data_IF_687320710240
#
_entry.id   IF_687320710240
#
_cell.length_a   1.000
_cell.length_b   1.000
_cell.length_c   1.000
_cell.angle_alpha   90.00
_cell.angle_beta   90.00
_cell.angle_gamma   90.00
#
_symmetry.space_group_name_H-M   'P 1'
#
loop_
_entity.id
_entity.type
_entity.pdbx_description
1 polymer ?
#
# COMPACT_ATOMS: atom_id res chain seq x y z
N UNK A 1 -47.08 43.70 -32.38
CA UNK A 1 -47.49 42.03 -31.89
C UNK A 1 -45.79 41.58 -32.09
N UNK A 2 -44.78 42.03 -31.72
CA UNK A 2 -43.57 41.43 -31.90
C UNK A 2 -42.68 41.22 -30.86
N UNK A 3 -42.95 41.52 -29.90
CA UNK A 3 -41.80 41.12 -28.69
C UNK A 3 -41.92 40.21 -27.55
N UNK A 4 -42.87 38.90 -28.07
CA UNK A 4 -42.58 37.76 -27.23
C UNK A 4 -42.14 36.72 -27.44
N UNK A 5 -41.69 36.74 -28.72
CA UNK A 5 -40.79 35.60 -29.48
C UNK A 5 -39.44 35.88 -28.97
N UNK A 6 -38.88 36.53 -28.62
CA UNK A 6 -37.57 37.26 -28.47
C UNK A 6 -37.04 36.75 -27.09
N UNK A 7 -38.01 37.16 -26.01
CA UNK A 7 -38.37 36.70 -24.62
C UNK A 7 -38.22 35.35 -24.29
N UNK A 8 -38.65 34.36 -24.82
CA UNK A 8 -38.99 32.66 -25.24
C UNK A 8 -37.44 31.87 -25.46
N UNK A 9 -36.92 32.45 -26.77
CA UNK A 9 -35.58 32.40 -27.12
C UNK A 9 -34.43 32.53 -25.97
N UNK A 10 -34.71 33.57 -25.47
CA UNK A 10 -33.51 34.00 -24.23
C UNK A 10 -33.53 32.81 -23.23
N UNK A 11 -34.92 32.72 -22.77
CA UNK A 11 -35.50 31.87 -21.21
C UNK A 11 -34.59 30.55 -21.74
N UNK A 12 -35.01 30.31 -23.00
CA UNK A 12 -34.77 28.73 -23.12
C UNK A 12 -33.23 28.26 -23.14
N UNK A 13 -32.31 29.45 -23.95
CA UNK A 13 -31.38 29.57 -23.91
C UNK A 13 -30.16 29.77 -22.51
N UNK A 14 -30.83 30.35 -21.70
CA UNK A 14 -30.40 30.66 -20.11
C UNK A 14 -30.65 29.28 -19.71
N UNK A 15 -31.57 28.54 -20.03
CA UNK A 15 -31.56 27.33 -19.34
C UNK A 15 -30.94 26.05 -19.73
N UNK A 16 -30.69 26.24 -21.08
CA UNK A 16 -29.91 25.37 -21.73
C UNK A 16 -28.54 25.51 -21.66
N UNK A 17 -28.16 26.76 -21.30
CA UNK A 17 -27.07 27.40 -20.79
C UNK A 17 -26.36 26.76 -19.06
N UNK A 18 -27.30 27.05 -18.51
CA UNK A 18 -27.35 26.33 -16.87
C UNK A 18 -27.29 24.61 -17.17
N UNK A 19 -27.31 24.33 -17.67
CA UNK A 19 -27.33 22.61 -17.48
C UNK A 19 -26.76 22.05 -18.21
N UNK A 20 -26.04 22.87 -19.54
CA UNK A 20 -24.68 22.81 -19.47
C UNK A 20 -23.20 23.21 -18.33
N UNK A 21 -23.79 24.40 -18.31
CA UNK A 21 -22.15 24.75 -16.81
C UNK A 21 -22.72 23.90 -15.78
N UNK A 22 -23.80 22.97 -15.12
CA UNK A 22 -24.23 22.13 -14.08
C UNK A 22 -23.63 21.19 -15.06
N UNK A 23 -23.67 20.58 -16.08
CA UNK A 23 -22.72 19.39 -16.52
C UNK A 23 -21.47 19.24 -16.51
N UNK A 24 -20.42 20.58 -16.91
CA UNK A 24 -19.23 20.47 -16.82
C UNK A 24 -18.87 20.92 -15.33
N UNK A 25 -19.48 21.50 -14.33
CA UNK A 25 -19.22 21.55 -13.11
C UNK A 25 -19.54 19.79 -12.10
N UNK A 26 -20.54 19.13 -12.70
CA UNK A 26 -20.95 17.80 -12.45
C UNK A 26 -19.44 17.07 -12.94
N UNK A 27 -19.47 16.72 -14.28
CA UNK A 27 -18.28 16.80 -14.83
C UNK A 27 -16.58 16.86 -14.00
N UNK A 28 -16.68 18.27 -14.05
CA UNK A 28 -15.79 18.34 -13.16
C UNK A 28 -15.56 18.07 -11.87
N UNK A 29 -16.61 17.71 -11.65
CA UNK A 29 -16.90 17.40 -9.95
C UNK A 29 -16.55 15.71 -9.67
N UNK A 30 -17.13 14.98 -10.96
CA UNK A 30 -16.72 13.95 -11.12
C UNK A 30 -15.36 13.41 -11.44
N UNK A 31 -14.54 14.51 -12.61
CA UNK A 31 -12.94 14.18 -12.66
C UNK A 31 -12.85 14.31 -11.38
N UNK A 32 -12.67 15.70 -10.25
CA UNK A 32 -12.15 16.02 -9.29
C UNK A 32 -12.02 14.59 -8.32
N UNK A 33 -13.34 14.06 -8.17
CA UNK A 33 -13.49 13.03 -7.02
C UNK A 33 -13.08 11.73 -7.56
N UNK A 34 -12.71 11.51 -9.21
CA UNK A 34 -12.70 10.18 -9.34
C UNK A 34 -10.83 10.08 -9.92
N UNK A 35 -10.39 10.99 -8.98
CA UNK A 35 -8.90 10.22 -8.60
C UNK A 35 -8.94 8.73 -8.18
N UNK A 36 -8.64 7.63 -9.15
CA UNK A 36 -8.87 6.75 -8.97
C UNK A 36 -7.94 6.58 -7.51
N UNK A 37 -7.99 5.65 -6.47
CA UNK A 37 -7.16 5.75 -5.60
C UNK A 37 -6.01 4.94 -6.15
N UNK A 38 -4.69 5.50 -6.02
CA UNK A 38 -3.62 4.78 -6.58
C UNK A 38 -3.14 3.62 -4.94
N UNK A 39 -3.92 2.32 -5.43
CA UNK A 39 -3.47 1.59 -4.46
C UNK A 39 -1.89 0.77 -4.81
N UNK A 40 -0.86 0.68 -3.76
CA UNK A 40 0.26 -0.06 -4.39
C UNK A 40 0.97 -1.28 -3.28
N UNK A 41 1.64 -2.04 -3.82
CA UNK A 41 1.67 -3.16 -2.43
C UNK A 41 3.50 -3.16 -2.46
N UNK A 42 4.71 -2.56 -1.36
CA UNK A 42 6.07 -2.69 -1.87
C UNK A 42 5.74 -3.87 -1.02
N UNK A 43 6.89 -5.10 -1.74
CA UNK A 43 6.54 -6.29 -1.47
C UNK A 43 8.30 -6.53 -1.85
N UNK A 44 8.59 -8.06 -1.00
CA UNK A 44 10.03 -8.16 -0.96
C UNK A 44 10.32 -8.67 0.87
N UNK A 45 11.36 -9.33 1.00
CA UNK A 45 12.13 -10.06 2.12
C UNK A 45 12.30 -9.02 3.09
N UNK A 46 12.39 -9.45 4.25
CA UNK A 46 12.81 -9.04 5.68
C UNK A 46 14.17 -8.30 4.67
N UNK A 47 14.17 -6.89 5.07
CA UNK A 47 15.88 -6.42 5.48
C UNK A 47 15.81 -5.51 3.70
N UNK A 48 15.08 -6.20 2.96
CA UNK A 48 15.00 -5.84 1.50
C UNK A 48 15.15 -3.89 0.90
N UNK A 49 14.38 -2.94 2.24
CA UNK A 49 14.33 -1.77 2.47
C UNK A 49 12.95 -0.89 1.90
N UNK A 50 12.18 -1.42 2.15
CA UNK A 50 10.67 -1.03 2.14
C UNK A 50 10.42 -0.31 3.10
N UNK A 51 10.67 0.08 4.51
CA UNK A 51 10.04 0.90 4.83
C UNK A 51 11.18 2.57 4.78
N UNK A 52 12.29 2.05 3.87
CA UNK A 52 13.00 3.50 4.01
C UNK A 52 12.54 3.88 2.25
N UNK A 53 11.74 2.82 1.50
CA UNK A 53 11.76 3.31 0.27
C UNK A 53 10.04 3.77 0.43
N UNK A 54 9.33 3.30 1.28
CA UNK A 54 7.66 3.73 1.85
C UNK A 54 7.77 5.16 1.98
N UNK A 55 8.84 5.37 3.19
CA UNK A 55 8.59 6.96 3.80
C UNK A 55 8.75 7.88 2.13
N UNK A 56 9.46 7.71 1.49
CA UNK A 56 9.87 8.44 0.63
C UNK A 56 8.89 8.13 -0.57
N UNK A 57 8.29 7.05 -1.52
CA UNK A 57 7.15 7.01 -1.96
C UNK A 57 5.86 7.77 -1.40
N UNK A 58 5.47 7.66 0.01
CA UNK A 58 4.30 8.44 0.66
C UNK A 58 4.49 9.95 0.84
N UNK A 59 5.93 10.55 0.84
CA UNK A 59 6.00 11.85 0.44
C UNK A 59 6.12 12.66 -0.94
N UNK A 60 6.25 11.79 -1.86
CA UNK A 60 6.14 11.99 -3.18
C UNK A 60 4.70 11.76 -3.50
N UNK A 61 3.63 10.91 -3.56
CA UNK A 61 2.53 10.56 -3.96
C UNK A 61 1.54 10.84 -3.27
N UNK A 62 1.65 11.39 -2.23
CA UNK A 62 0.86 11.74 -1.03
C UNK A 62 -0.05 10.70 -0.73
N UNK A 63 0.37 9.55 -0.52
CA UNK A 63 -0.15 7.76 -0.23
C UNK A 63 -0.44 8.07 1.15
N UNK A 64 -1.46 6.99 1.86
CA UNK A 64 -1.17 6.35 3.16
C UNK A 64 -0.41 5.33 3.44
N UNK A 65 0.39 5.66 4.47
CA UNK A 65 1.31 3.90 4.64
C UNK A 65 0.32 3.16 5.69
N UNK A 66 0.07 2.18 5.31
CA UNK A 66 -0.33 0.66 5.99
C UNK A 66 1.11 -0.54 6.24
N UNK A 67 1.31 -0.04 7.38
CA UNK A 67 2.62 -1.27 7.73
C UNK A 67 2.53 -2.20 8.85
N UNK A 68 2.06 -3.21 8.13
CA UNK A 68 1.44 -4.06 9.21
C UNK A 68 2.79 -4.57 10.65
N UNK A 69 3.85 -4.16 10.08
CA UNK A 69 4.84 -4.48 10.87
C UNK A 69 5.26 -3.40 12.14
N UNK A 70 4.69 -2.04 11.55
CA UNK A 70 4.71 -0.87 12.49
C UNK A 70 2.97 -0.94 13.44
N UNK A 71 2.08 -0.89 12.99
CA UNK A 71 0.71 -1.35 13.60
C UNK A 71 0.83 -2.57 14.74
N UNK A 72 1.98 -3.59 14.40
CA UNK A 72 2.08 -4.50 15.70
C UNK A 72 2.64 -4.15 16.68
N UNK A 73 3.74 -3.55 16.39
CA UNK A 73 4.80 -2.87 16.98
C UNK A 73 4.01 -1.84 18.09
N UNK A 74 3.42 -0.90 17.44
CA UNK A 74 2.73 -0.39 18.36
C UNK A 74 1.61 -0.65 19.27
N UNK A 75 1.12 -1.92 18.62
CA UNK A 75 0.32 -2.66 20.02
C UNK A 75 1.09 -3.45 21.16
N UNK A 76 2.23 -3.66 20.80
CA UNK A 76 3.58 -4.16 21.45
C UNK A 76 4.04 -2.76 22.57
N UNK A 77 4.33 -1.79 21.97
CA UNK A 77 4.58 -0.88 22.69
C UNK A 77 3.62 -0.38 24.09
N UNK A 78 2.21 -0.66 23.33
CA UNK A 78 0.95 -0.10 24.49
C UNK A 78 0.38 -1.13 25.20
N UNK A 79 1.44 -2.30 25.09
CA UNK A 79 0.98 -3.67 25.95
C UNK A 79 -0.48 -4.04 25.92
N UNK A 80 -0.76 -3.82 24.39
CA UNK A 80 -2.60 -4.30 24.36
C UNK A 80 -2.72 -5.50 24.35
N UNK A 81 -3.43 -6.30 24.53
CA UNK A 81 -4.34 -7.94 24.75
C UNK A 81 -3.28 -8.62 23.43
N UNK A 82 -3.71 -7.98 22.04
CA UNK A 82 -3.32 -8.15 20.76
C UNK A 82 -1.76 -7.95 20.72
N UNK A 83 -1.21 -6.98 21.28
CA UNK A 83 0.24 -6.47 21.77
C UNK A 83 1.21 -7.61 21.95
N UNK A 84 0.95 -8.55 23.15
CA UNK A 84 1.46 -9.71 23.48
C UNK A 84 1.02 -10.75 22.91
N UNK A 85 0.53 -11.08 22.30
CA UNK A 85 0.02 -12.32 21.41
C UNK A 85 0.89 -12.39 20.29
N UNK A 86 0.59 -10.90 19.63
CA UNK A 86 1.73 -10.33 18.28
C UNK A 86 3.04 -10.89 18.43
N UNK A 87 3.80 -10.20 20.17
CA UNK A 87 5.03 -10.69 20.37
C UNK A 87 5.29 -12.37 20.30
N UNK A 88 4.38 -12.65 20.66
CA UNK A 88 4.94 -14.49 20.67
C UNK A 88 5.27 -14.98 19.21
N UNK A 89 4.79 -14.81 18.02
CA UNK A 89 5.18 -14.86 16.81
C UNK A 89 6.19 -14.10 16.49
N UNK A 90 6.14 -12.72 16.63
CA UNK A 90 7.42 -11.79 16.08
C UNK A 90 8.68 -11.81 16.37
N UNK A 91 8.69 -12.45 17.85
CA UNK A 91 10.07 -12.94 18.66
C UNK A 91 10.64 -14.19 18.17
N UNK A 92 9.78 -15.36 17.53
CA UNK A 92 9.94 -16.09 16.67
C UNK A 92 10.43 -15.99 15.30
N UNK A 93 10.16 -14.82 15.00
CA UNK A 93 9.80 -14.76 13.51
C UNK A 93 9.04 -15.05 12.42
N UNK A 94 7.66 -15.94 13.44
CA UNK A 94 6.82 -15.98 12.63
C UNK A 94 5.72 -14.87 12.43
N UNK A 95 4.52 -15.37 11.18
CA UNK A 95 3.35 -14.72 11.21
C UNK A 95 2.31 -14.81 12.19
N UNK A 96 1.91 -13.11 12.24
CA UNK A 96 0.66 -13.15 13.44
C UNK A 96 -0.64 -13.69 12.70
N UNK A 97 -1.67 -14.25 12.84
CA UNK A 97 -2.89 -14.72 12.30
C UNK A 97 -3.44 -13.90 11.54
N UNK A 98 -3.71 -14.42 10.08
CA UNK A 98 -4.52 -14.22 9.20
C UNK A 98 -5.62 -13.09 9.36
N UNK A 99 -6.03 -13.10 10.63
CA UNK A 99 -7.78 -12.85 11.00
C UNK A 99 -7.49 -11.37 11.40
N UNK A 100 -6.78 -11.60 12.34
CA UNK A 100 -5.92 -10.71 13.31
C UNK A 100 -5.12 -8.94 12.49
N UNK A 101 -4.19 -9.57 11.54
CA UNK A 101 -3.81 -8.31 10.43
C UNK A 101 -4.84 -8.42 9.42
N UNK A 102 -5.70 -8.73 9.09
CA UNK A 102 -6.80 -8.55 7.77
C UNK A 102 -7.50 -7.68 8.72
N UNK A 103 -7.87 -7.40 10.02
CA UNK A 103 -9.06 -6.78 10.83
C UNK A 103 -8.07 -5.59 11.16
N UNK A 104 -6.88 -5.72 11.35
CA UNK A 104 -6.10 -4.38 11.27
C UNK A 104 -5.99 -3.16 10.30
N UNK A 105 -6.07 -4.50 8.98
CA UNK A 105 -6.03 -3.24 7.54
C UNK A 105 -7.52 -2.64 7.36
N UNK A 106 -8.70 -3.31 7.79
CA UNK A 106 -10.04 -3.60 7.36
C UNK A 106 -10.30 -1.73 8.62
N UNK A 107 -9.69 -1.62 9.03
CA UNK A 107 -9.83 -0.64 10.23
C UNK A 107 -9.13 0.20 10.11
N UNK A 108 -7.76 0.28 9.30
CA UNK A 108 -7.14 1.19 8.68
C UNK A 108 -7.60 1.91 7.37
N UNK A 109 -7.83 0.97 6.86
CA UNK A 109 -9.03 1.46 5.34
C UNK A 109 -9.92 2.52 5.84
N UNK A 110 -10.85 2.11 7.02
CA UNK A 110 -11.71 2.90 7.61
C UNK A 110 -11.84 4.11 8.19
N UNK A 111 -10.47 3.79 8.80
CA UNK A 111 -10.49 5.41 9.60
C UNK A 111 -9.90 6.65 8.77
N UNK A 112 -9.27 6.10 7.04
CA UNK A 112 -8.87 7.21 6.08
C UNK A 112 -9.42 7.14 4.86
N UNK A 113 -10.69 7.57 4.69
CA UNK A 113 -11.59 7.48 4.24
C UNK A 113 -11.41 8.66 2.50
N UNK A 114 -10.77 9.47 3.24
CA UNK A 114 -10.01 10.33 2.30
C UNK A 114 -8.61 10.21 1.33
N UNK A 115 -8.07 9.05 2.13
CA UNK A 115 -7.06 8.55 1.35
C UNK A 115 -6.85 8.84 -0.21
N UNK A 116 -5.66 9.85 -0.77
CA UNK A 116 -5.60 9.53 -2.13
C UNK A 116 -5.19 7.90 -2.85
N UNK A 117 -4.73 6.91 -1.74
CA UNK A 117 -4.26 5.85 -1.94
C UNK A 117 -3.78 5.43 -1.28
N UNK A 118 -3.34 4.24 -1.31
CA UNK A 118 -2.59 3.28 -0.25
C UNK A 118 -1.54 3.02 -0.80
N UNK A 119 -0.36 2.87 0.29
CA UNK A 119 1.09 1.80 0.52
C UNK A 119 0.72 0.99 0.87
N UNK A 120 0.73 -0.52 0.59
CA UNK A 120 1.24 -1.64 1.75
C UNK A 120 2.06 -1.82 1.58
N UNK A 121 2.47 -2.16 3.22
CA UNK A 121 4.02 -2.61 3.34
C UNK A 121 3.64 -3.31 4.69
N UNK A 122 4.41 -4.68 4.03
CA UNK A 122 4.51 -5.96 5.02
C UNK A 122 3.60 -6.55 4.58
N UNK A 123 2.63 -6.34 4.07
CA UNK A 123 1.17 -6.94 4.14
C UNK A 123 0.70 -6.86 1.77
N UNK A 124 0.12 -7.82 1.85
CA UNK A 124 -0.06 -9.31 2.10
C UNK A 124 0.86 -10.37 2.11
N UNK A 125 1.11 -11.13 3.28
CA UNK A 125 2.17 -12.11 3.69
C UNK A 125 1.64 -13.52 2.90
N UNK A 126 0.46 -13.75 2.85
CA UNK A 126 -0.21 -15.35 2.69
C UNK A 126 -1.39 -14.42 1.64
N UNK A 127 -1.34 -15.66 0.34
CA UNK A 127 -2.68 -15.57 -0.81
C UNK A 127 -4.25 -15.09 0.39
N UNK A 128 -4.63 -16.11 1.55
CA UNK A 128 -5.66 -15.59 2.25
C UNK A 128 -5.70 -14.27 2.15
N UNK A 129 -4.24 -13.39 2.75
CA UNK A 129 -4.54 -12.01 3.12
C UNK A 129 -4.31 -11.34 1.62
N UNK A 130 -3.70 -11.88 0.76
CA UNK A 130 -4.29 -11.00 -1.00
C UNK A 130 -5.46 -11.13 -1.08
N UNK A 131 -6.21 -11.92 -1.50
CA UNK A 131 -7.62 -12.27 -1.46
C UNK A 131 -8.38 -11.50 -0.55
N UNK A 132 -8.33 -11.35 0.36
CA UNK A 132 -8.70 -10.40 1.73
C UNK A 132 -9.15 -8.68 1.23
N UNK A 133 -7.91 -8.34 0.83
CA UNK A 133 -7.16 -7.14 0.57
C UNK A 133 -7.72 -6.96 -0.59
N UNK A 134 -7.97 -7.57 -1.73
CA UNK A 134 -8.77 -6.98 -3.28
C UNK A 134 -10.06 -7.25 -3.14
N UNK A 135 -10.85 -8.27 -1.89
CA UNK A 135 -12.18 -8.05 -1.33
C UNK A 135 -12.30 -6.58 -0.65
N UNK A 136 -11.75 -6.20 0.16
CA UNK A 136 -11.33 -5.06 0.81
C UNK A 136 -11.84 -3.75 -0.16
N UNK A 137 -10.76 -3.65 -1.13
CA UNK A 137 -10.52 -2.87 -1.94
C UNK A 137 -11.68 -2.39 -2.79
N UNK A 138 -12.14 -3.49 -3.46
CA UNK A 138 -13.29 -3.94 -4.66
C UNK A 138 -14.59 -2.91 -3.82
N UNK A 139 -14.59 -3.13 -2.73
CA UNK A 139 -15.46 -2.61 -2.03
C UNK A 139 -15.58 -1.24 -2.18
N UNK A 140 -14.88 -0.43 -2.10
CA UNK A 140 -14.57 0.57 -2.52
C UNK A 140 -13.90 1.02 -3.72
N UNK A 141 -14.20 0.62 -4.74
CA UNK A 141 -13.76 0.92 -5.97
C UNK A 141 -12.23 1.19 -5.89
N UNK A 142 -11.77 0.62 -5.48
CA UNK A 142 -9.95 1.64 -5.46
C UNK A 142 -8.97 -0.39 -5.49
N UNK A 143 -9.44 -0.67 -6.43
CA UNK A 143 -7.98 -1.90 -6.43
C UNK A 143 -6.59 -1.86 -6.92
N UNK A 144 -6.08 -2.60 -6.41
CA UNK A 144 -4.60 -2.81 -6.26
C UNK A 144 -4.01 -2.27 -7.85
N UNK A 145 -2.81 -1.34 -7.65
CA UNK A 145 -2.82 -0.95 -9.39
C UNK A 145 -1.40 -1.87 -9.53
N UNK A 146 -0.60 -1.89 -8.29
CA UNK A 146 0.26 -2.73 -8.42
C UNK A 146 1.57 -3.10 -7.30
N UNK A 147 2.06 -3.87 -7.72
CA UNK A 147 2.90 -4.85 -6.78
C UNK A 147 4.45 -4.79 -6.73
N UNK A 148 5.28 -3.77 -6.36
CA UNK A 148 6.24 -3.37 -6.66
C UNK A 148 7.41 -4.32 -5.39
N UNK A 149 8.18 -5.54 -6.29
CA UNK A 149 8.83 -6.70 -5.70
C UNK A 149 10.33 -6.02 -5.52
N UNK A 150 11.03 -6.14 -4.39
CA UNK A 150 12.04 -5.53 -4.58
C UNK A 150 12.96 -7.10 -4.05
N UNK A 151 13.62 -7.28 -4.97
CA UNK A 151 14.89 -8.21 -5.33
C UNK A 151 16.54 -7.79 -5.17
N UNK A 152 16.65 -8.72 -3.63
CA UNK A 152 17.54 -8.58 -2.98
C UNK A 152 18.55 -10.16 -2.35
N UNK A 153 19.57 -9.77 -2.62
CA UNK A 153 20.37 -11.38 -2.33
C UNK A 153 20.17 -11.76 -0.76
N UNK A 154 20.33 -12.98 -0.40
CA UNK A 154 20.63 -13.22 1.03
C UNK A 154 21.83 -11.99 1.83
N UNK A 155 22.68 -12.36 1.17
CA UNK A 155 23.54 -11.99 2.27
C UNK A 155 23.79 -10.49 2.42
N UNK A 156 23.40 -9.66 1.51
CA UNK A 156 22.66 -8.37 1.76
C UNK A 156 21.66 -8.11 2.68
N UNK A 157 20.52 -9.27 2.47
CA UNK A 157 19.27 -8.98 3.58
C UNK A 157 19.64 -9.37 4.95
N UNK A 158 20.82 -10.33 5.35
CA UNK A 158 21.09 -10.46 6.61
C UNK A 158 22.30 -9.11 7.03
N UNK A 159 23.09 -8.88 6.43
CA UNK A 159 23.70 -7.40 6.70
C UNK A 159 23.20 -6.49 6.96
N UNK A 160 22.26 -6.23 6.38
CA UNK A 160 21.05 -4.92 6.48
C UNK A 160 19.87 -5.39 7.49
N UNK A 161 20.07 -6.29 7.84
CA UNK A 161 19.25 -6.45 9.36
C UNK A 161 19.99 -6.51 10.52
N UNK A 162 20.79 -7.42 10.33
CA UNK A 162 22.15 -7.06 11.45
C UNK A 162 22.42 -5.61 11.96
N UNK A 163 22.53 -4.34 10.91
CA UNK A 163 22.92 -3.29 10.77
C UNK A 163 22.01 -2.75 11.36
N UNK A 164 20.80 -2.70 11.27
CA UNK A 164 19.62 -2.20 11.68
C UNK A 164 19.38 -2.38 13.13
N UNK A 165 19.52 -3.85 13.57
CA UNK A 165 19.43 -4.38 14.77
C UNK A 165 20.61 -3.62 15.78
N UNK A 166 21.20 -2.51 15.64
CA UNK A 166 22.47 -2.16 16.01
C UNK A 166 21.87 -1.03 16.59
N UNK A 167 20.42 -0.01 16.29
CA UNK A 167 20.25 1.01 16.10
C UNK A 167 18.68 1.26 16.38
N UNK A 168 18.25 0.22 16.01
CA UNK A 168 16.12 0.18 15.92
C UNK A 168 15.79 0.19 17.22
N UNK A 169 16.71 -0.67 17.74
CA UNK A 169 15.58 -1.44 19.22
C UNK A 169 14.98 -2.62 18.94
N UNK A 170 14.58 -2.75 17.63
CA UNK A 170 13.96 -3.85 17.09
C UNK A 170 14.52 -5.02 17.94
N UNK A 171 13.55 -6.02 18.83
CA UNK A 171 14.02 -7.26 18.71
C UNK A 171 14.15 -8.23 17.97
N UNK A 172 13.60 -8.35 16.83
CA UNK A 172 13.07 -9.11 15.75
C UNK A 172 14.36 -9.34 14.82
N UNK A 173 15.43 -7.94 15.01
CA UNK A 173 16.74 -7.79 14.37
C UNK A 173 17.78 -7.87 15.12
N UNK A 174 18.06 -8.79 16.39
CA UNK A 174 19.04 -8.36 17.23
C UNK A 174 19.68 -9.72 16.95
N UNK A 175 19.57 -10.49 16.50
CA UNK A 175 19.42 -12.25 16.51
C UNK A 175 19.71 -13.10 15.18
N UNK A 176 20.84 -13.24 14.65
CA UNK A 176 20.63 -13.68 13.00
C UNK A 176 19.43 -15.47 13.45
N UNK A 177 19.44 -15.99 13.87
CA UNK A 177 18.49 -17.21 14.38
C UNK A 177 17.32 -16.66 13.60
N UNK A 178 16.68 -15.60 14.54
CA UNK A 178 15.60 -14.94 13.69
C UNK A 178 15.72 -14.16 12.51
N UNK A 179 16.51 -13.65 12.35
CA UNK A 179 16.72 -13.07 11.04
C UNK A 179 16.53 -14.20 9.86
N UNK A 180 16.74 -15.42 10.12
CA UNK A 180 17.09 -16.44 9.14
C UNK A 180 15.79 -17.05 9.23
N UNK A 181 15.40 -17.58 9.96
CA UNK A 181 14.18 -18.04 10.11
C UNK A 181 13.00 -16.73 9.49
N UNK A 182 13.35 -15.73 9.59
CA UNK A 182 12.14 -14.73 8.70
C UNK A 182 12.43 -14.53 7.44
N UNK A 183 13.40 -15.13 6.95
CA UNK A 183 13.81 -15.01 5.38
C UNK A 183 12.99 -15.91 5.36
N UNK A 184 13.44 -17.67 5.71
CA UNK A 184 12.60 -18.59 5.45
C UNK A 184 11.08 -19.07 5.37
N UNK A 185 10.49 -18.14 6.45
CA UNK A 185 9.27 -17.90 6.45
C UNK A 185 8.60 -16.86 5.36
N UNK A 186 9.51 -15.57 4.99
CA UNK A 186 8.95 -15.16 3.73
C UNK A 186 9.13 -16.32 2.40
N UNK A 187 10.08 -16.89 2.44
CA UNK A 187 10.16 -17.85 1.18
C UNK A 187 8.81 -19.00 1.19
N UNK A 188 8.74 -19.22 2.55
CA UNK A 188 7.62 -20.55 2.38
C UNK A 188 6.31 -19.62 2.08
N UNK A 189 6.39 -18.91 2.91
CA UNK A 189 4.70 -18.77 3.45
C UNK A 189 4.60 -16.93 2.11
N UNK A 190 4.95 -16.37 1.84
CA UNK A 190 4.85 -14.95 1.32
C UNK A 190 5.14 -15.10 -0.25
N UNK A 191 6.18 -15.45 -0.33
CA UNK A 191 7.22 -15.04 -1.56
C UNK A 191 6.11 -15.45 -2.67
N UNK A 192 4.87 -16.49 -2.22
CA UNK A 192 3.90 -17.45 -3.18
C UNK A 192 2.87 -15.93 -3.42
N UNK A 193 2.75 -15.20 -2.47
CA UNK A 193 1.97 -13.65 -3.32
C UNK A 193 2.29 -12.64 -4.05
N UNK A 194 3.60 -13.19 -4.34
CA UNK A 194 3.99 -12.44 -6.15
C UNK A 194 3.13 -13.35 -7.08
N UNK A 195 2.96 -14.92 -7.01
CA UNK A 195 2.17 -15.83 -8.20
C UNK A 195 0.65 -15.40 -7.95
N UNK A 196 0.26 -14.65 -7.08
CA UNK A 196 -1.60 -14.44 -6.94
C UNK A 196 -1.39 -13.19 -8.09
N UNK A 197 -0.55 -12.20 -7.99
CA UNK A 197 -1.18 -11.15 -8.31
C UNK A 197 -0.30 -11.13 -10.09
N UNK A 198 0.60 -12.05 -10.06
CA UNK A 198 0.93 -12.35 -11.68
C UNK A 198 0.50 -12.42 -12.16
N UNK A 199 -1.13 -13.36 -11.60
CA UNK A 199 -2.52 -13.68 -12.65
C UNK A 199 -3.02 -12.89 -13.43
N UNK A 200 -2.95 -11.35 -12.30
CA UNK A 200 -3.43 -10.18 -12.81
C UNK A 200 -2.70 -8.97 -13.59
N UNK A 201 -1.15 -9.51 -13.93
CA UNK A 201 -0.29 -8.86 -14.49
C UNK A 201 0.00 -7.40 -13.99
N UNK A 202 -0.36 -7.83 -12.30
CA UNK A 202 0.19 -6.29 -11.48
C UNK A 202 1.59 -6.52 -10.75
N UNK A 203 2.48 -7.40 -10.69
CA UNK A 203 3.83 -7.55 -10.30
C UNK A 203 5.17 -6.98 -11.32
N UNK A 204 6.17 -6.46 -10.57
CA UNK A 204 7.22 -5.40 -11.33
C UNK A 204 7.95 -5.93 -10.46
N UNK A 205 9.24 -6.73 -10.55
CA UNK A 205 10.37 -6.91 -9.72
C UNK A 205 11.06 -5.59 -10.15
N UNK A 206 11.56 -5.59 -8.94
CA UNK A 206 12.63 -4.08 -9.00
C UNK A 206 13.75 -4.16 -8.08
N UNK A 207 15.20 -4.06 -8.77
CA UNK A 207 16.83 -4.84 -8.29
C UNK A 207 16.47 -3.69 -6.71
N UNK A 208 16.88 -4.47 -5.70
CA UNK A 208 16.68 -3.59 -4.35
C UNK A 208 17.89 -3.06 -3.68
N UNK A 209 19.01 -3.61 -4.63
CA UNK A 209 20.02 -3.22 -4.55
C UNK A 209 20.72 -1.98 -4.97
N UNK A 210 22.04 -1.15 -4.16
CA UNK A 210 22.40 -0.02 -4.66
C UNK A 210 21.79 1.41 -3.79
N UNK A 211 22.49 2.44 -4.35
CA UNK A 211 22.12 3.58 -2.89
C UNK A 211 20.36 3.28 -3.11
N UNK A 212 19.71 4.20 -1.91
CA UNK A 212 18.51 4.44 -1.30
C UNK A 212 18.03 5.03 -2.51
N UNK A 213 18.63 6.64 -3.46
CA UNK A 213 17.82 7.25 -4.38
C UNK A 213 17.87 6.27 -5.10
N UNK A 214 18.90 5.44 -6.32
CA UNK A 214 18.92 4.66 -7.18
C UNK A 214 17.65 3.33 -7.20
N UNK A 215 17.23 2.77 -6.45
CA UNK A 215 16.29 2.19 -5.41
C UNK A 215 14.81 2.82 -5.75
N UNK A 216 15.15 4.24 -4.84
CA UNK A 216 13.62 5.28 -5.18
C UNK A 216 13.45 5.52 -6.79
N UNK A 217 14.40 6.20 -7.48
CA UNK A 217 14.36 5.74 -9.15
C UNK A 217 13.35 5.00 -9.55
N UNK A 218 13.76 4.11 -9.68
CA UNK A 218 13.34 2.16 -10.14
C UNK A 218 11.66 2.03 -9.60
N UNK A 219 11.97 2.43 -8.60
CA UNK A 219 10.53 2.40 -7.75
C UNK A 219 9.50 3.56 -8.52
N UNK A 220 10.25 5.12 -8.65
CA UNK A 220 9.06 6.15 -9.05
C UNK A 220 8.44 5.61 -10.72
N UNK A 221 10.09 5.28 -11.57
CA UNK A 221 9.80 4.96 -12.93
C UNK A 221 8.45 3.91 -13.03
N UNK A 222 8.34 2.82 -12.43
CA UNK A 222 7.19 2.18 -12.86
C UNK A 222 6.31 2.36 -12.12
N UNK A 223 5.95 3.18 -11.17
CA UNK A 223 4.73 4.27 -10.66
C UNK A 223 4.20 4.77 -11.59
N UNK A 224 5.30 5.60 -12.30
CA UNK A 224 5.01 7.17 -13.06
C UNK A 224 4.52 6.38 -14.51
N UNK A 225 4.65 5.40 -14.62
CA UNK A 225 3.83 4.51 -15.98
C UNK A 225 2.16 4.09 -15.96
N UNK A 226 2.23 4.16 -14.56
CA UNK A 226 0.83 3.20 -13.76
C UNK A 226 -0.62 4.01 -12.85
N UNK A 227 -0.03 5.28 -13.10
CA UNK A 227 -0.29 6.56 -11.96
C UNK A 227 -1.37 7.25 -13.18
#
# INVERSE_FOLDING_TARGET
>A
MYETGRFKVFKQLRATVNVYLKYDSYICYLHYHNRLMFNLILFGPPGSGKGTQSEKLIARYGLQHLSTGDLLRNEICRETPLGKEAQNFMDKGQLVPDEVVIGMISSALDENPGAKGFLFDGFPRTPAQAEALDNLLALKGSPIAVMLALDVSEEELVKRLLKRGETSGRSDDNNENVIRARIVEYRSKTAIVADYYQKFDKVVMVKGEGTVEDIFERLCKEIDQRA
#
